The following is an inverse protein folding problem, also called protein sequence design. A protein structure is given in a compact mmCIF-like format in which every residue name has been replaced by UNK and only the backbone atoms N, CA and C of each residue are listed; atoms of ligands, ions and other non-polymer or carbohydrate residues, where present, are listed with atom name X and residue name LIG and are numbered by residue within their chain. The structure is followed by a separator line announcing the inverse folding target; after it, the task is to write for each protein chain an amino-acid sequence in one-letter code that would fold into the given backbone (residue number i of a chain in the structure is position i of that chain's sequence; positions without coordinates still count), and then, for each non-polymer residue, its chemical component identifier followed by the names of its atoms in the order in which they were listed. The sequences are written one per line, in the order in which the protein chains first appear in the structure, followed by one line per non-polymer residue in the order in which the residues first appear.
data_IF_887150686605
#
_entry.id   IF_887150686605
#
_cell.length_a   1.000
_cell.length_b   1.000
_cell.length_c   1.000
_cell.angle_alpha   90.00
_cell.angle_beta   90.00
_cell.angle_gamma   90.00
#
_symmetry.space_group_name_H-M   'P 1'
#
loop_
_entity.id
_entity.type
_entity.pdbx_description
1 polymer ?
#
# COMPACT_ATOMS: atom_id res chain seq x y z
N UNK A 1 14.14 3.92 -3.96
CA UNK A 1 14.37 5.38 -3.26
C UNK A 1 14.29 6.88 -4.27
N UNK A 2 13.70 7.46 -4.19
CA UNK A 2 13.80 8.86 -5.24
C UNK A 2 13.47 9.72 -3.85
N UNK A 3 14.01 11.05 -4.21
CA UNK A 3 13.66 12.80 -2.99
C UNK A 3 13.33 13.67 -4.56
N UNK A 4 12.21 13.99 -4.02
CA UNK A 4 11.59 15.23 -5.10
C UNK A 4 10.80 16.51 -4.49
N UNK A 5 12.21 17.60 -4.84
CA UNK A 5 11.31 19.03 -3.84
C UNK A 5 10.23 19.01 -4.58
N UNK A 6 9.17 19.62 -2.84
CA UNK A 6 7.88 19.47 -3.27
C UNK A 6 7.47 20.67 -4.51
N UNK A 7 8.05 21.43 -4.77
CA UNK A 7 7.39 22.49 -6.04
C UNK A 7 7.95 21.84 -7.05
N UNK A 8 8.53 20.65 -7.36
CA UNK A 8 8.92 20.07 -8.76
C UNK A 8 7.91 19.64 -9.38
N UNK A 9 7.99 19.48 -10.71
CA UNK A 9 7.09 19.47 -12.17
C UNK A 9 6.38 17.56 -11.58
N UNK A 10 7.78 17.02 -10.90
CA UNK A 10 6.96 15.32 -10.13
C UNK A 10 5.96 15.57 -9.41
N UNK A 11 5.98 16.37 -8.17
CA UNK A 11 5.15 16.66 -7.34
C UNK A 11 3.75 16.70 -7.74
N UNK A 12 3.98 17.82 -8.68
CA UNK A 12 2.21 18.84 -9.65
C UNK A 12 1.88 17.71 -10.59
N UNK A 13 2.42 16.35 -10.92
CA UNK A 13 2.44 15.36 -12.16
C UNK A 13 1.69 14.38 -11.17
N UNK A 14 2.06 14.15 -9.90
CA UNK A 14 1.50 13.28 -9.16
C UNK A 14 0.07 13.97 -8.11
N UNK A 15 0.02 14.95 -7.69
CA UNK A 15 -0.83 15.43 -7.14
C UNK A 15 -2.23 15.09 -8.31
N UNK A 16 -1.87 15.47 -9.34
CA UNK A 16 -2.78 15.14 -10.75
C UNK A 16 -3.10 13.81 -10.95
N UNK A 17 -2.47 12.88 -10.77
CA UNK A 17 -2.74 11.59 -10.48
C UNK A 17 -3.72 11.15 -9.54
N UNK A 18 -3.37 11.96 -8.15
CA UNK A 18 -3.91 11.05 -7.22
C UNK A 18 -5.08 11.88 -7.34
N UNK A 19 -5.46 13.03 -7.75
CA UNK A 19 -6.91 13.84 -7.43
C UNK A 19 -7.94 12.99 -8.75
N UNK A 20 -7.15 12.60 -9.72
CA UNK A 20 -7.83 11.64 -10.73
C UNK A 20 -8.55 10.28 -10.18
N UNK A 21 -7.57 9.58 -9.24
CA UNK A 21 -7.61 8.27 -9.25
C UNK A 21 -8.93 8.74 -7.38
N UNK A 22 -9.07 9.53 -6.84
CA UNK A 22 -9.47 9.95 -5.45
C UNK A 22 -11.22 10.53 -5.99
N UNK A 23 -11.39 11.39 -7.35
CA UNK A 23 -12.35 11.95 -7.55
C UNK A 23 -13.58 11.60 -8.78
N UNK A 24 -12.30 10.52 -9.74
CA UNK A 24 -12.77 9.98 -10.64
C UNK A 24 -12.91 8.25 -10.69
N UNK A 25 -11.48 8.19 -10.43
CA UNK A 25 -11.51 6.20 -10.35
C UNK A 25 -12.07 5.75 -9.15
N UNK A 26 -11.99 6.45 -8.01
CA UNK A 26 -12.48 6.01 -6.69
C UNK A 26 -13.66 6.08 -6.75
N UNK A 27 -14.58 6.62 -6.92
CA UNK A 27 -16.03 6.46 -6.65
C UNK A 27 -17.20 5.85 -7.76
N UNK A 28 -16.43 6.07 -9.01
CA UNK A 28 -16.91 5.09 -10.06
C UNK A 28 -16.36 4.05 -10.61
N UNK A 29 -15.19 3.79 -10.00
CA UNK A 29 -15.04 1.94 -10.17
C UNK A 29 -14.54 1.08 -9.40
N UNK A 30 -13.36 2.02 -8.39
CA UNK A 30 -12.71 1.47 -7.63
C UNK A 30 -13.72 1.05 -6.16
N UNK A 31 -14.09 1.65 -5.61
CA UNK A 31 -15.13 1.59 -4.53
C UNK A 31 -16.49 0.28 -4.66
N UNK A 32 -16.31 0.28 -5.75
CA UNK A 32 -17.99 -0.80 -6.19
C UNK A 32 -16.96 -2.32 -6.47
N UNK A 33 -15.71 -2.69 -6.79
CA UNK A 33 -14.86 -3.44 -7.31
C UNK A 33 -13.65 -4.08 -5.73
N UNK A 34 -14.49 -3.60 -4.79
CA UNK A 34 -13.58 -4.08 -3.69
C UNK A 34 -13.79 -5.71 -3.45
N UNK A 35 -12.70 -6.61 -3.04
CA UNK A 35 -12.50 -8.00 -3.13
C UNK A 35 -12.76 -8.25 -4.39
N UNK A 36 -12.83 -8.07 -5.66
CA UNK A 36 -13.45 -8.96 -6.74
C UNK A 36 -12.02 -8.67 -7.43
N UNK A 37 -12.05 -9.54 -8.60
CA UNK A 37 -11.17 -9.62 -9.71
C UNK A 37 -10.45 -7.90 -10.76
N UNK A 38 -11.78 -7.51 -10.59
CA UNK A 38 -12.05 -5.77 -11.46
C UNK A 38 -10.70 -5.03 -10.83
N UNK A 39 -11.08 -4.65 -9.51
CA UNK A 39 -9.90 -3.59 -8.94
C UNK A 39 -8.15 -4.30 -8.91
N UNK A 40 -8.44 -5.72 -9.36
CA UNK A 40 -6.88 -6.00 -9.58
C UNK A 40 -6.89 -5.55 -10.62
N UNK A 41 -7.72 -5.89 -11.51
CA UNK A 41 -7.25 -5.06 -13.00
C UNK A 41 -7.04 -4.16 -13.40
N UNK A 42 -7.69 -2.92 -12.64
CA UNK A 42 -7.50 -1.81 -12.53
C UNK A 42 -6.57 -1.38 -12.11
N UNK A 43 -6.28 -1.73 -10.90
CA UNK A 43 -5.01 -1.14 -10.44
C UNK A 43 -3.71 -1.82 -10.48
N UNK A 44 -3.76 -2.87 -11.97
CA UNK A 44 -2.63 -3.57 -12.70
C UNK A 44 -2.49 -2.53 -13.46
N UNK A 45 -3.42 -1.99 -14.08
CA UNK A 45 -3.53 -1.18 -15.60
C UNK A 45 -3.08 0.61 -15.10
N UNK A 46 -3.22 0.84 -13.56
CA UNK A 46 -2.25 1.70 -12.82
C UNK A 46 -0.67 1.76 -12.63
N UNK A 47 -0.28 0.00 -12.74
CA UNK A 47 1.21 0.22 -12.56
C UNK A 47 1.53 -0.75 -11.29
N UNK A 48 0.42 -1.27 -10.30
CA UNK A 48 0.20 -1.77 -9.08
C UNK A 48 1.03 -3.10 -9.64
N UNK A 49 1.91 -3.70 -9.31
CA UNK A 49 1.98 -5.22 -9.58
C UNK A 49 1.75 -5.94 -8.22
N UNK A 50 1.04 -7.29 -9.27
CA UNK A 50 -0.33 -7.51 -8.29
C UNK A 50 -0.31 -9.07 -8.40
N UNK A 51 0.07 -10.10 -7.80
CA UNK A 51 -0.12 -11.41 -7.81
C UNK A 51 -1.07 -12.15 -8.36
N UNK A 52 -1.34 -13.61 -8.41
CA UNK A 52 -2.90 -14.21 -8.65
C UNK A 52 -3.42 -14.41 -7.55
N UNK A 53 -4.66 -14.43 -7.33
CA UNK A 53 -5.47 -14.65 -6.07
C UNK A 53 -5.28 -13.47 -4.70
N UNK A 54 -4.94 -12.40 -5.32
CA UNK A 54 -4.90 -11.20 -4.35
C UNK A 54 -6.19 -10.85 -4.11
N UNK A 55 -5.97 -10.55 -2.92
CA UNK A 55 -7.71 -10.09 -2.48
C UNK A 55 -7.45 -8.58 -1.69
N UNK A 56 -8.12 -7.56 -2.76
CA UNK A 56 -7.71 -6.49 -2.02
C UNK A 56 -9.29 -5.55 -2.07
N UNK A 57 -9.72 -5.00 -0.90
CA UNK A 57 -10.27 -3.93 -0.30
C UNK A 57 -10.15 -2.57 -0.11
N UNK A 58 -9.09 -1.69 -0.81
CA UNK A 58 -8.63 -0.72 -0.61
C UNK A 58 -8.34 -0.32 -1.90
N UNK A 59 -8.50 0.96 -2.44
CA UNK A 59 -7.50 1.50 -3.49
C UNK A 59 -6.91 2.81 -3.26
N UNK A 60 -6.44 2.97 -1.85
CA UNK A 60 -5.51 3.24 -1.71
C UNK A 60 -4.05 3.37 -1.74
N UNK A 61 -3.22 3.69 -3.48
CA UNK A 61 -1.93 2.95 -3.65
C UNK A 61 -1.84 4.47 -4.43
N UNK A 62 -1.03 5.49 -3.64
CA UNK A 62 -0.19 6.20 -4.43
C UNK A 62 0.78 5.99 -5.61
N UNK A 63 1.58 6.35 -6.10
CA UNK A 63 2.74 6.29 -6.40
C UNK A 63 2.36 4.70 -6.99
N UNK A 64 1.90 4.04 -7.54
CA UNK A 64 1.10 2.66 -8.07
C UNK A 64 2.22 1.53 -8.34
N UNK A 65 3.12 2.10 -9.35
CA UNK A 65 4.30 1.84 -10.16
C UNK A 65 5.56 1.16 -8.55
N UNK A 66 5.48 1.82 -7.55
CA UNK A 66 6.24 1.00 -6.24
C UNK A 66 5.63 0.24 -5.01
N UNK A 67 4.51 -0.29 -5.72
CA UNK A 67 3.79 -0.97 -5.06
C UNK A 67 3.59 -2.67 -5.26
N UNK A 68 4.09 -3.26 -4.54
CA UNK A 68 3.54 -4.97 -4.91
C UNK A 68 3.13 -5.73 -4.26
N UNK A 69 2.12 -6.23 -4.34
CA UNK A 69 1.31 -7.70 -3.76
C UNK A 69 1.39 -8.46 -4.74
N UNK A 70 1.76 -9.73 -3.23
CA UNK A 70 2.18 -10.95 -3.71
C UNK A 70 0.63 -11.74 -4.03
N UNK A 71 0.93 -13.17 -4.92
CA UNK A 71 0.32 -14.20 -4.91
C UNK A 71 -0.89 -14.66 -3.49
N UNK A 72 -1.93 -14.43 -3.31
CA UNK A 72 -2.73 -14.68 -2.25
C UNK A 72 -2.85 -13.69 -1.26
N UNK A 73 -1.84 -12.23 -1.89
CA UNK A 73 -2.62 -11.38 -0.64
C UNK A 73 -3.09 -10.78 -0.04
N UNK A 74 -3.79 -10.37 1.29
CA UNK A 74 -4.96 -9.84 1.38
C UNK A 74 -4.44 -8.70 2.03
N UNK A 75 -5.21 -7.54 1.18
CA UNK A 75 -5.13 -5.83 1.98
C UNK A 75 -6.43 -5.38 2.13
N UNK A 76 -6.83 -5.30 3.35
CA UNK A 76 -7.94 -5.52 4.21
C UNK A 76 -8.88 -4.00 3.71
N UNK A 77 -10.12 -3.44 4.07
CA UNK A 77 -10.74 -2.22 3.77
C UNK A 77 -9.75 -1.13 4.66
N UNK A 78 -9.58 0.42 3.72
CA UNK A 78 -9.51 1.22 4.80
C UNK A 78 -8.15 1.40 4.51
N UNK A 79 -7.15 0.47 4.48
CA UNK A 79 -5.83 0.23 4.76
C UNK A 79 -5.04 1.39 3.36
N UNK A 80 -4.22 1.82 3.91
CA UNK A 80 -2.92 2.72 3.13
C UNK A 80 -2.06 1.96 3.24
N UNK A 81 -1.41 1.87 1.72
CA UNK A 81 -0.40 1.24 1.60
C UNK A 81 0.73 2.93 0.61
N UNK A 82 1.38 3.37 1.62
CA UNK A 82 1.79 4.89 1.63
C UNK A 82 3.12 5.16 0.96
N UNK A 83 3.32 5.01 -0.13
CA UNK A 83 4.61 4.72 -0.94
C UNK A 83 5.81 6.39 -0.70
N UNK A 84 5.07 7.19 -0.18
CA UNK A 84 5.87 8.34 -0.13
C UNK A 84 5.67 9.04 1.42
N UNK A 85 6.60 10.10 1.58
CA UNK A 85 6.68 10.66 3.06
C UNK A 85 6.97 12.27 2.60
N UNK A 86 6.36 13.21 3.06
CA UNK A 86 6.94 14.42 3.16
C UNK A 86 7.62 14.96 4.25
N UNK A 87 8.69 15.53 4.31
CA UNK A 87 9.61 15.82 5.21
C UNK A 87 10.66 17.04 4.79
N UNK A 88 10.53 18.08 5.46
CA UNK A 88 11.51 19.19 5.16
C UNK A 88 11.80 19.26 3.77
N UNK A 89 10.37 19.73 3.07
CA UNK A 89 9.97 20.23 2.09
C UNK A 89 10.24 19.64 0.60
N UNK A 90 10.53 18.23 0.97
CA UNK A 90 11.14 17.50 0.14
C UNK A 90 9.84 15.87 0.33
N UNK A 91 9.53 15.47 -0.88
CA UNK A 91 8.85 14.29 -1.06
C UNK A 91 9.58 12.96 -1.20
N UNK A 92 10.02 12.20 -0.66
CA UNK A 92 10.82 10.80 -0.57
C UNK A 92 9.94 10.05 -0.55
N UNK A 93 10.07 9.48 -1.65
CA UNK A 93 9.69 8.28 -2.29
C UNK A 93 10.17 6.30 -2.29
N UNK A 94 9.76 5.42 -1.73
CA UNK A 94 9.97 3.99 -1.82
C UNK A 94 8.99 3.43 -1.67
N UNK A 95 9.92 1.92 -2.49
CA UNK A 95 8.52 0.52 -2.75
C UNK A 95 7.87 0.35 -0.82
N UNK A 96 6.93 0.00 -1.35
CA UNK A 96 6.34 -1.03 -0.51
C UNK A 96 5.97 -2.23 -0.79
N UNK A 97 6.25 -3.16 -0.16
CA UNK A 97 6.12 -4.90 -0.74
C UNK A 97 5.27 -5.60 0.45
N UNK A 98 3.92 -6.38 -0.03
CA UNK A 98 3.67 -7.61 0.67
C UNK A 98 3.55 -8.46 0.12
N UNK A 99 4.48 -9.62 0.41
CA UNK A 99 4.54 -10.71 0.15
C UNK A 99 3.47 -11.51 -0.28
N UNK A 100 4.28 -12.76 -0.81
CA UNK A 100 2.84 -13.89 -0.96
C UNK A 100 2.25 -14.17 0.45
N UNK A 101 0.65 -14.37 0.18
CA UNK A 101 0.36 -14.94 1.13
C UNK A 101 -0.42 -14.17 2.76
N UNK A 102 0.68 -13.04 2.51
CA UNK A 102 0.54 -11.94 3.61
C UNK A 102 -0.49 -11.29 3.57
N UNK A 103 -0.99 -11.10 4.85
CA UNK A 103 -2.16 -10.03 5.13
C UNK A 103 -1.74 -8.91 6.08
N UNK A 104 -2.61 -7.24 5.30
CA UNK A 104 -2.27 -6.35 5.77
C UNK A 104 -3.91 -5.75 6.08
N UNK A 105 -3.84 -6.01 7.16
CA UNK A 105 -5.27 -6.06 7.92
C UNK A 105 -6.10 -4.66 8.00
N UNK A 106 -7.30 -4.40 8.36
CA UNK A 106 -8.10 -3.58 7.99
C UNK A 106 -7.71 -2.42 8.90
N UNK A 107 -7.52 -0.96 8.20
CA UNK A 107 -7.35 0.41 8.16
C UNK A 107 -5.95 0.01 8.97
N UNK A 108 -5.16 -0.33 8.49
CA UNK A 108 -3.37 -0.51 8.58
C UNK A 108 -3.02 0.42 7.90
N UNK A 109 -1.92 0.69 8.06
CA UNK A 109 -0.81 1.98 7.49
C UNK A 109 0.37 1.36 6.82
N UNK A 110 1.01 1.01 6.09
CA UNK A 110 2.23 0.37 5.66
C UNK A 110 2.67 1.73 4.81
N UNK A 111 4.31 2.35 5.28
CA UNK A 111 4.77 3.54 5.26
C UNK A 111 6.36 3.06 4.11
N UNK A 112 6.67 4.08 3.69
CA UNK A 112 7.98 3.78 2.52
C UNK A 112 8.90 2.59 3.10
N UNK A 113 9.27 1.81 2.17
CA UNK A 113 10.43 1.16 2.33
C UNK A 113 9.91 0.02 3.07
N UNK A 114 9.08 -0.38 3.14
CA UNK A 114 8.20 -1.74 4.60
C UNK A 114 8.05 -2.89 3.60
N UNK A 115 8.39 -3.62 4.53
CA UNK A 115 8.13 -5.26 3.63
C UNK A 115 7.13 -6.03 4.85
N UNK A 116 6.34 -6.45 4.27
CA UNK A 116 5.72 -7.48 4.84
C UNK A 116 5.75 -8.80 3.99
N UNK A 117 6.11 -10.00 5.00
CA UNK A 117 7.06 -10.76 4.69
C UNK A 117 5.77 -12.06 4.23
N UNK A 118 6.24 -12.97 3.81
CA UNK A 118 5.55 -13.98 3.30
C UNK A 118 4.62 -14.82 4.21
N UNK A 119 3.78 -15.13 4.26
CA UNK A 119 2.78 -15.88 5.30
C UNK A 119 2.65 -15.09 6.13
N UNK A 120 2.86 -13.65 6.43
CA UNK A 120 2.83 -12.93 7.89
C UNK A 120 1.74 -12.30 7.84
N UNK A 121 1.08 -11.77 9.19
CA UNK A 121 -0.26 -11.06 9.44
C UNK A 121 0.33 -9.54 9.65
N UNK A 122 -0.27 -8.43 9.47
CA UNK A 122 0.14 -7.17 10.49
C UNK A 122 -1.62 -7.20 10.72
N UNK A 123 -1.61 -7.28 12.34
CA UNK A 123 -3.68 -6.85 12.36
C UNK A 123 -3.93 -5.79 12.09
N UNK A 124 -5.43 -5.68 12.77
CA UNK A 124 -5.90 -4.69 12.15
C UNK A 124 -5.07 -3.22 12.76
N UNK A 125 -5.67 -1.74 12.09
CA UNK A 125 -4.87 -0.61 12.77
C UNK A 125 -4.05 -0.16 13.63
N UNK A 126 -3.12 -1.27 12.46
CA UNK A 126 -1.48 -1.14 12.53
C UNK A 126 -0.64 -0.06 11.75
N UNK A 127 0.68 0.36 12.52
CA UNK A 127 1.34 1.55 11.63
C UNK A 127 2.72 0.58 11.41
N UNK A 128 2.69 0.58 10.53
CA UNK A 128 4.15 -0.77 9.85
C UNK A 128 5.29 0.89 9.39
N UNK A 129 6.06 1.05 9.86
CA UNK A 129 7.05 1.97 10.20
C UNK A 129 7.53 2.13 8.54
N UNK A 130 8.54 3.43 8.17
CA UNK A 130 9.38 3.25 7.14
C UNK A 130 10.39 2.24 7.72
N UNK A 131 10.50 1.63 6.29
CA UNK A 131 11.59 0.51 6.47
C UNK A 131 11.42 -0.64 7.14
N UNK A 132 10.28 -1.04 7.98
CA UNK A 132 10.36 -1.68 8.76
C UNK A 132 10.21 -3.33 7.96
N UNK A 133 10.48 -4.29 8.73
CA UNK A 133 10.47 -5.44 8.06
C UNK A 133 10.00 -6.32 9.03
N UNK A 134 8.33 -6.84 8.67
CA UNK A 134 7.87 -8.19 9.29
C UNK A 134 8.54 -9.24 8.85
N UNK A 135 8.95 -10.18 9.42
CA UNK A 135 9.29 -11.36 9.47
C UNK A 135 8.10 -12.76 8.60
N UNK A 136 8.47 -13.44 7.84
CA UNK A 136 7.97 -14.60 7.18
C UNK A 136 7.43 -15.39 8.07
N UNK A 137 6.31 -15.47 7.84
CA UNK A 137 4.71 -16.67 9.27
C UNK A 137 4.77 -15.67 10.42
N UNK A 138 5.00 -13.92 10.20
CA UNK A 138 4.84 -13.47 11.58
C UNK A 138 3.44 -12.98 12.02
N UNK A 139 3.23 -13.15 13.19
CA UNK A 139 2.24 -12.11 13.68
C UNK A 139 2.27 -10.53 14.12
N UNK A 140 1.91 -9.50 13.38
CA UNK A 140 2.48 -8.27 13.99
C UNK A 140 1.65 -7.37 14.80
N UNK A 141 1.19 -6.44 15.62
CA UNK A 141 0.07 -5.43 15.43
C UNK A 141 0.85 -4.28 16.54
N UNK A 142 0.18 -3.38 16.23
CA UNK A 142 0.36 -2.33 17.38
C UNK A 142 0.48 -0.61 16.31
N UNK A 143 0.47 0.39 17.10
CA UNK A 143 0.98 1.46 16.31
C UNK A 143 2.05 2.20 17.29
N UNK A 144 3.55 2.23 16.82
CA UNK A 144 4.09 1.10 16.05
C UNK A 144 3.99 -0.17 16.11
N UNK A 145 3.93 -1.06 14.53
CA UNK A 145 4.05 -2.30 14.91
C UNK A 145 5.32 -3.22 15.68
N UNK A 146 4.94 -4.02 16.66
CA UNK A 146 5.30 -4.70 17.58
C UNK A 146 5.21 -6.54 16.69
N UNK A 147 5.81 -7.30 17.14
CA UNK A 147 5.61 -9.03 17.32
C UNK A 147 4.00 -9.27 18.63
N UNK A 148 3.20 -9.78 17.62
CA UNK A 148 2.21 -10.14 18.68
C UNK A 148 2.76 -11.11 19.83
N UNK A 149 2.22 -10.60 21.02
CA UNK A 149 2.96 -11.69 22.18
C UNK A 149 1.24 -12.26 22.09
N UNK A 150 1.27 -13.34 22.26
CA UNK A 150 0.38 -14.25 23.16
C UNK A 150 0.39 -14.73 24.46
#
# INVERSE_FOLDING_TARGET
AADHPLWSAFVWLNELQDTFVEVVAAPWFFQHTYGSGEINLGLRALGVEIGRGAWIESYWFPETDLIRVGEAATVGPGTVVQTHLFQDRVMSLDTVTIQDGSTLAAHSVALPASLIGTASTVGPGSLVMRGDRVPTNAVWQGNPIEPWKR
#
